data_IF_704551456918
#
_entry.id   IF_704551456918
#
_cell.length_a   1.000
_cell.length_b   1.000
_cell.length_c   1.000
_cell.angle_alpha   90.00
_cell.angle_beta   90.00
_cell.angle_gamma   90.00
#
_symmetry.space_group_name_H-M   'P 1'
#
loop_
_entity.id
_entity.type
_entity.pdbx_description
1 polymer ?
#
# COMPACT_ATOMS: atom_id res chain seq x y z
N UNK A 1 -7.94 7.98 25.63
CA UNK A 1 -7.93 9.20 24.28
C UNK A 1 -8.72 8.92 23.16
N UNK A 2 -8.69 7.98 22.43
CA UNK A 2 -9.51 7.61 21.50
C UNK A 2 -10.97 7.70 22.05
N UNK A 3 -11.68 6.60 22.84
CA UNK A 3 -12.51 6.32 23.42
C UNK A 3 -13.63 7.52 23.90
N UNK A 4 -12.84 8.63 24.69
CA UNK A 4 -13.14 9.70 25.34
C UNK A 4 -13.86 10.32 24.07
N UNK A 5 -12.93 11.05 23.37
CA UNK A 5 -12.89 11.99 21.98
C UNK A 5 -14.27 11.49 21.36
N UNK A 6 -14.69 10.04 21.12
CA UNK A 6 -15.73 9.40 20.19
C UNK A 6 -16.70 9.67 20.91
N UNK A 7 -16.50 9.56 22.58
CA UNK A 7 -17.86 9.60 23.11
C UNK A 7 -17.99 11.34 23.44
N UNK A 8 -17.10 12.06 23.69
CA UNK A 8 -17.39 13.50 23.46
C UNK A 8 -18.26 14.17 22.21
N UNK A 9 -17.35 13.18 20.95
CA UNK A 9 -18.57 13.76 19.64
C UNK A 9 -19.59 13.32 19.37
N UNK A 10 -19.88 11.74 19.75
CA UNK A 10 -20.90 11.17 19.47
C UNK A 10 -21.86 10.86 20.67
N UNK A 11 -21.77 11.17 22.36
CA UNK A 11 -22.71 10.97 23.01
C UNK A 11 -23.49 11.48 23.38
N UNK A 12 -23.84 12.77 22.50
CA UNK A 12 -25.16 12.91 23.08
C UNK A 12 -26.30 12.70 21.63
N UNK A 13 -25.64 12.02 21.11
CA UNK A 13 -26.60 11.01 20.32
C UNK A 13 -27.19 10.04 20.00
N UNK A 14 -26.43 9.16 21.92
CA UNK A 14 -26.64 8.00 22.15
C UNK A 14 -25.36 7.24 22.36
N UNK A 15 -24.14 7.66 21.61
CA UNK A 15 -23.01 6.45 21.74
C UNK A 15 -22.69 6.41 23.01
N UNK A 16 -22.32 5.23 23.46
CA UNK A 16 -21.71 4.93 24.69
C UNK A 16 -20.61 3.80 24.19
N UNK A 17 -19.32 4.71 24.80
CA UNK A 17 -17.98 3.86 24.19
C UNK A 17 -17.53 2.62 24.77
N UNK A 18 -18.17 2.61 26.05
CA UNK A 18 -18.33 1.39 27.29
C UNK A 18 -18.83 0.14 26.27
N UNK A 19 -20.15 0.56 25.77
CA UNK A 19 -21.45 -0.26 25.27
C UNK A 19 -20.65 -0.88 23.83
N UNK A 20 -20.65 0.25 23.05
CA UNK A 20 -20.42 0.16 21.50
C UNK A 20 -19.20 -0.25 20.71
N UNK A 21 -17.96 0.31 21.88
CA UNK A 21 -16.67 0.06 21.21
C UNK A 21 -16.21 -1.03 21.80
N UNK A 22 -16.17 -2.44 21.19
CA UNK A 22 -15.86 -3.82 21.64
C UNK A 22 -14.09 -3.62 21.59
N UNK A 23 -13.20 -3.17 20.54
CA UNK A 23 -12.29 -3.61 20.30
C UNK A 23 -11.74 -1.97 19.74
N UNK A 24 -10.40 -1.74 20.22
CA UNK A 24 -9.44 -1.14 19.09
C UNK A 24 -8.63 -1.47 18.81
N UNK A 25 -7.97 -1.01 17.36
CA UNK A 25 -6.73 -2.21 16.83
C UNK A 25 -6.21 -0.94 16.40
N UNK A 26 -4.75 -0.29 16.55
CA UNK A 26 -3.73 0.53 16.21
C UNK A 26 -2.95 -0.18 15.64
N UNK A 27 -2.88 -0.23 13.92
CA UNK A 27 -1.97 -0.80 13.22
C UNK A 27 -0.96 0.79 12.80
N UNK A 28 0.63 -0.13 13.06
CA UNK A 28 1.43 1.31 12.42
C UNK A 28 2.32 0.62 11.12
N UNK A 29 2.38 1.50 10.47
CA UNK A 29 2.81 1.24 8.80
C UNK A 29 4.02 2.22 8.77
N UNK A 30 5.37 1.71 8.83
CA UNK A 30 6.26 2.39 8.68
C UNK A 30 6.59 2.99 8.06
N UNK A 31 6.30 2.39 6.75
CA UNK A 31 6.47 3.44 5.46
C UNK A 31 4.94 4.07 4.54
N UNK A 32 4.95 5.12 4.34
CA UNK A 32 3.44 6.04 3.62
C UNK A 32 3.33 5.24 2.48
N UNK A 33 4.30 5.91 1.33
CA UNK A 33 3.93 5.87 -0.49
C UNK A 33 4.63 4.72 -0.58
N UNK A 34 4.59 4.28 -1.98
CA UNK A 34 5.56 3.83 -2.86
C UNK A 34 6.70 4.42 -3.00
N UNK A 35 8.13 4.40 -3.23
CA UNK A 35 8.98 5.14 -4.02
C UNK A 35 8.39 5.71 -5.39
N UNK A 36 8.13 6.87 -5.85
CA UNK A 36 8.73 7.31 -7.40
C UNK A 36 9.85 7.94 -7.51
N UNK A 37 10.22 7.19 -8.72
CA UNK A 37 11.79 8.10 -8.65
C UNK A 37 11.52 9.90 -9.61
N UNK A 38 12.49 10.52 -9.06
CA UNK A 38 13.01 11.75 -9.11
C UNK A 38 13.80 11.82 -10.80
N UNK A 39 13.14 12.58 -11.69
CA UNK A 39 14.43 12.70 -13.00
C UNK A 39 15.74 13.52 -12.56
N UNK A 40 15.90 14.38 -11.94
CA UNK A 40 16.69 15.24 -10.98
C UNK A 40 17.77 14.06 -10.37
N UNK A 41 17.25 13.70 -9.30
CA UNK A 41 18.34 12.72 -8.61
C UNK A 41 18.21 11.32 -8.80
N UNK A 42 17.34 10.94 -9.14
CA UNK A 42 17.49 9.52 -9.40
C UNK A 42 18.31 9.09 -10.98
N UNK A 43 19.14 7.81 -11.22
CA UNK A 43 19.48 7.61 -12.85
C UNK A 43 18.35 7.40 -13.66
N UNK A 44 18.74 7.76 -15.25
CA UNK A 44 17.80 7.07 -15.86
C UNK A 44 18.50 5.86 -16.11
N UNK A 45 17.62 5.08 -15.55
CA UNK A 45 18.06 3.44 -16.31
C UNK A 45 17.47 2.80 -17.54
N UNK A 46 18.38 1.95 -18.01
CA UNK A 46 17.65 1.60 -19.38
C UNK A 46 16.62 0.20 -18.94
N UNK A 47 15.65 0.02 -20.04
CA UNK A 47 14.58 -0.90 -19.64
C UNK A 47 14.23 -1.84 -19.02
N UNK A 48 13.87 -2.62 -17.87
CA UNK A 48 14.33 -3.37 -17.03
C UNK A 48 15.46 -3.48 -15.90
N UNK A 49 16.15 -2.55 -15.99
CA UNK A 49 17.31 -2.29 -15.25
C UNK A 49 16.98 -1.41 -13.99
N UNK A 50 15.76 -0.55 -13.87
CA UNK A 50 15.09 0.05 -12.46
C UNK A 50 15.27 -0.42 -11.40
N UNK A 51 15.89 -0.02 -10.26
CA UNK A 51 15.59 -1.62 -9.00
C UNK A 51 14.12 -2.07 -8.79
N UNK A 52 13.09 -1.45 -9.19
CA UNK A 52 11.65 -1.94 -8.99
C UNK A 52 11.37 -2.72 -9.80
N UNK A 53 11.90 -2.57 -11.33
CA UNK A 53 11.71 -3.77 -12.19
C UNK A 53 12.52 -5.22 -12.02
N UNK A 54 14.09 -5.16 -11.89
CA UNK A 54 14.73 -6.08 -11.16
C UNK A 54 14.26 -6.40 -9.97
N UNK A 55 13.61 -5.99 -8.93
CA UNK A 55 12.74 -6.58 -8.04
C UNK A 55 12.06 -7.21 -7.77
N UNK A 56 10.65 -7.07 -8.79
CA UNK A 56 9.53 -7.01 -9.58
C UNK A 56 9.94 -8.82 -10.18
N UNK A 57 10.84 -8.87 -10.89
CA UNK A 57 11.15 -9.83 -11.84
C UNK A 57 10.71 -11.33 -11.22
N UNK A 58 9.97 -12.05 -11.99
CA UNK A 58 9.18 -13.22 -11.13
C UNK A 58 10.22 -14.37 -11.16
N UNK A 59 10.19 -14.97 -9.77
CA UNK A 59 10.64 -16.11 -9.01
C UNK A 59 10.03 -17.18 -9.00
N UNK A 60 10.15 -18.36 -10.42
CA UNK A 60 9.41 -19.78 -10.58
C UNK A 60 7.93 -18.92 -10.50
N UNK A 61 7.46 -19.80 -9.13
CA UNK A 61 5.63 -19.50 -9.25
C UNK A 61 5.16 -17.96 -8.50
N UNK A 62 6.33 -17.23 -8.03
CA UNK A 62 6.19 -16.28 -7.36
C UNK A 62 6.17 -15.02 -8.52
N UNK A 63 4.98 -13.90 -8.27
CA UNK A 63 5.23 -12.41 -8.76
C UNK A 63 4.40 -11.81 -7.55
N UNK A 64 5.49 -10.46 -7.57
CA UNK A 64 5.04 -9.42 -7.04
C UNK A 64 4.01 -8.16 -7.25
N UNK A 65 2.89 -8.03 -6.91
CA UNK A 65 1.82 -7.37 -6.67
C UNK A 65 1.19 -6.13 -5.88
N UNK A 66 2.23 -5.30 -5.98
CA UNK A 66 2.33 -4.08 -5.35
C UNK A 66 2.16 -2.83 -5.71
N UNK A 67 1.92 -1.38 -5.17
CA UNK A 67 2.36 -0.17 -5.52
C UNK A 67 4.11 -0.29 -5.74
N UNK A 68 4.58 -0.69 -4.76
CA UNK A 68 6.07 -0.55 -4.98
C UNK A 68 6.79 -1.12 -6.23
N UNK A 69 6.29 -2.14 -6.90
CA UNK A 69 7.31 -2.98 -7.70
C UNK A 69 6.71 -1.81 -8.97
N UNK A 70 5.68 -0.75 -9.02
CA UNK A 70 5.23 -0.13 -10.42
C UNK A 70 6.05 0.83 -9.57
N UNK A 71 6.82 1.52 -8.52
CA UNK A 71 7.01 2.65 -8.44
C UNK A 71 6.56 3.77 -8.55
N UNK A 72 5.31 3.33 -7.90
CA UNK A 72 4.35 4.61 -8.35
C UNK A 72 3.44 4.64 -6.95
N UNK A 73 2.83 5.77 -6.18
CA UNK A 73 2.03 5.52 -5.35
C UNK A 73 0.84 5.83 -6.04
N UNK A 74 -0.40 5.24 -6.43
CA UNK A 74 -1.39 5.44 -7.37
C UNK A 74 -2.31 4.04 -7.26
N UNK A 75 -3.51 4.54 -7.68
CA UNK A 75 -4.29 3.08 -7.58
C UNK A 75 -3.87 2.35 -9.14
N UNK A 76 -4.02 2.99 -10.15
CA UNK A 76 -3.75 2.18 -11.44
C UNK A 76 -2.73 1.58 -11.38
N UNK A 77 -1.51 2.11 -10.44
CA UNK A 77 -0.62 1.19 -10.51
C UNK A 77 -0.48 -0.33 -9.94
N UNK A 78 -1.70 -0.14 -8.55
CA UNK A 78 -1.79 -1.34 -7.69
C UNK A 78 -2.39 -2.28 -8.86
N UNK A 79 -3.55 -1.43 -9.91
CA UNK A 79 -3.87 -2.81 -10.67
C UNK A 79 -3.34 -3.24 -12.08
N UNK A 80 -2.55 -2.44 -12.39
CA UNK A 80 -1.43 -2.93 -13.33
C UNK A 80 -0.16 -3.79 -13.09
N UNK A 81 0.07 -3.83 -11.57
CA UNK A 81 1.09 -4.65 -10.77
C UNK A 81 0.00 -5.90 -10.44
N UNK A 82 -1.00 -6.18 -9.90
CA UNK A 82 -2.04 -7.33 -10.23
C UNK A 82 -2.22 -7.52 -11.37
N UNK A 83 -2.33 -7.10 -12.65
CA UNK A 83 -2.67 -7.49 -14.03
C UNK A 83 -1.32 -8.40 -14.26
N UNK A 84 0.04 -7.71 -14.34
CA UNK A 84 1.18 -8.29 -14.85
C UNK A 84 1.58 -9.90 -13.48
N UNK A 85 1.19 -9.68 -12.68
CA UNK A 85 1.57 -10.75 -11.94
C UNK A 85 0.44 -11.78 -11.85
N UNK A 86 -0.38 -11.54 -12.53
CA UNK A 86 -1.64 -12.55 -13.30
C UNK A 86 -1.47 -13.49 -14.43
N UNK A 87 -0.40 -12.57 -15.30
CA UNK A 87 -0.28 -12.81 -16.76
C UNK A 87 1.32 -13.77 -16.95
N UNK A 88 1.96 -13.39 -15.57
CA UNK A 88 3.31 -14.03 -15.34
C UNK A 88 2.60 -15.23 -15.04
N UNK A 89 1.71 -15.27 -14.25
CA UNK A 89 1.75 -17.05 -13.54
C UNK A 89 0.83 -17.91 -14.41
N UNK A 90 0.15 -17.38 -15.52
CA UNK A 90 -0.40 -18.07 -16.80
C UNK A 90 -0.04 -18.21 -17.92
N UNK A 91 1.41 -18.14 -17.93
CA UNK A 91 2.32 -18.71 -19.33
C UNK A 91 2.76 -19.85 -19.06
#
# INVERSE_FOLDING_TARGET
>A
QIREQLQSMLGQHGFNHERDIRAITVNRIPHGYAYAYLALDDPDWEPGQAPHEIGRAQFGRISVANTDSEAAALMDAAFDAAYRAVEEQTV
#
